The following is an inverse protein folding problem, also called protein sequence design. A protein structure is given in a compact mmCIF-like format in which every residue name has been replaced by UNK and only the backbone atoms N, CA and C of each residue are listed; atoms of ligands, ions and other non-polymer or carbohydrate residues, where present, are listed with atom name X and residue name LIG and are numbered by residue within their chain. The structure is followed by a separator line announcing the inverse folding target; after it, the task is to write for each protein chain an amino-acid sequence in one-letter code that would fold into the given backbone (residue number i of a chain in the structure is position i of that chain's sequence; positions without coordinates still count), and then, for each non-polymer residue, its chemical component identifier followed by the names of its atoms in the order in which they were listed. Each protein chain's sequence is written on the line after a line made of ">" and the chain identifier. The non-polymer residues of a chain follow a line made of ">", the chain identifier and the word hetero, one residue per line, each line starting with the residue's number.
data_IF_488583345024
#
_entry.id   IF_488583345024
#
_cell.length_a   1.000
_cell.length_b   1.000
_cell.length_c   1.000
_cell.angle_alpha   90.00
_cell.angle_beta   90.00
_cell.angle_gamma   90.00
#
_symmetry.space_group_name_H-M   'P 1'
#
loop_
_entity.id
_entity.type
_entity.pdbx_description
1 polymer ?
#
# COMPACT_ATOMS: atom_id res chain seq x y z
N UNK A 1 -10.97 -10.54 10.69
CA UNK A 1 -11.35 -10.20 9.38
C UNK A 1 -10.06 -8.94 8.92
N UNK A 2 -9.28 -9.36 7.85
CA UNK A 2 -8.23 -7.97 7.80
C UNK A 2 -8.02 -7.81 6.43
N UNK A 3 -6.78 -7.18 6.03
CA UNK A 3 -7.01 -6.35 4.34
C UNK A 3 -5.64 -6.82 4.42
N UNK A 4 -5.16 -6.99 2.81
CA UNK A 4 -4.11 -6.87 2.15
C UNK A 4 -3.34 -6.37 1.41
N UNK A 5 -2.38 -6.01 0.94
CA UNK A 5 -2.45 -5.22 -0.71
C UNK A 5 -0.60 -5.67 -0.55
N UNK A 6 -0.84 -6.30 -1.93
CA UNK A 6 0.62 -6.55 -2.74
C UNK A 6 1.31 -5.54 -3.21
N UNK A 7 2.29 -5.50 -2.78
CA UNK A 7 2.93 -4.60 -3.59
C UNK A 7 3.04 -4.08 -4.77
N UNK A 8 3.20 -5.35 -5.45
CA UNK A 8 3.22 -5.41 -6.72
C UNK A 8 2.28 -5.32 -7.62
N UNK A 9 0.82 -5.42 -7.17
CA UNK A 9 -0.27 -4.94 -7.89
C UNK A 9 -0.10 -3.11 -7.67
N UNK A 10 0.65 -2.76 -7.53
CA UNK A 10 1.01 -1.44 -7.76
C UNK A 10 2.41 -1.37 -8.57
N UNK A 11 1.96 -2.38 -8.96
CA UNK A 11 3.08 -1.97 -10.77
C UNK A 11 4.70 -1.96 -10.52
N UNK A 12 4.83 -2.46 -9.13
CA UNK A 12 6.27 -2.63 -8.28
C UNK A 12 6.85 -4.31 -8.76
N UNK A 13 8.57 -4.44 -8.87
CA UNK A 13 8.64 -5.84 -8.43
C UNK A 13 8.74 -6.51 -7.08
N UNK A 14 7.83 -6.53 -6.30
CA UNK A 14 8.62 -6.77 -4.45
C UNK A 14 7.30 -7.73 -4.27
N UNK A 15 7.86 -8.61 -3.94
CA UNK A 15 7.11 -9.66 -3.02
C UNK A 15 6.75 -9.33 -1.67
N UNK A 16 6.57 -7.94 -1.26
CA UNK A 16 6.30 -7.70 -0.34
C UNK A 16 4.66 -7.09 0.39
N UNK A 17 3.70 -7.90 1.01
CA UNK A 17 2.52 -8.11 1.31
C UNK A 17 2.45 -7.17 2.29
N UNK A 18 1.59 -5.89 2.17
CA UNK A 18 1.00 -5.40 3.66
C UNK A 18 -0.21 -5.73 4.54
N UNK A 19 -0.24 -5.97 5.53
CA UNK A 19 -1.45 -6.65 6.00
C UNK A 19 -2.07 -5.73 7.11
N UNK A 20 -3.27 -5.49 7.54
CA UNK A 20 -3.29 -4.72 8.47
C UNK A 20 -4.89 -5.32 8.88
N UNK A 21 -5.94 -5.36 10.02
CA UNK A 21 -7.11 -5.33 10.47
C UNK A 21 -8.03 -4.36 9.60
N UNK A 22 -7.84 -2.99 9.23
CA UNK A 22 -8.26 -2.12 8.75
C UNK A 22 -7.72 -0.99 7.51
N UNK A 23 -8.02 -0.37 7.18
CA UNK A 23 -7.68 0.58 6.11
C UNK A 23 -6.47 1.21 6.43
N UNK A 24 -6.76 1.75 8.13
CA UNK A 24 -5.80 3.10 8.04
C UNK A 24 -4.90 2.36 8.50
N UNK A 25 -4.96 1.19 9.65
CA UNK A 25 -3.54 0.10 9.76
C UNK A 25 -2.91 -0.11 8.62
N UNK A 26 -3.52 -0.46 7.45
CA UNK A 26 -2.80 -1.35 6.53
C UNK A 26 -2.13 -0.51 4.66
N UNK A 27 -2.65 1.07 4.86
CA UNK A 27 -1.89 2.35 4.55
C UNK A 27 -1.32 2.77 5.56
N UNK A 28 -0.95 2.38 6.86
CA UNK A 28 0.45 2.73 7.46
C UNK A 28 1.51 2.01 7.15
N UNK A 29 1.04 0.56 7.29
CA UNK A 29 2.19 0.14 7.01
C UNK A 29 2.78 0.42 5.36
N UNK A 30 1.95 0.02 4.60
CA UNK A 30 1.89 0.14 3.30
C UNK A 30 3.00 1.54 2.84
N UNK A 31 2.32 2.37 3.67
CA UNK A 31 2.99 3.95 2.98
C UNK A 31 4.21 3.55 3.99
N UNK A 32 4.79 3.39 5.22
CA UNK A 32 6.22 3.53 5.64
C UNK A 32 6.95 2.25 4.78
N UNK A 33 6.52 0.88 3.94
CA UNK A 33 7.45 0.29 3.27
C UNK A 33 7.59 0.93 2.25
N UNK A 34 6.53 1.38 1.59
CA UNK A 34 7.31 2.16 0.31
C UNK A 34 8.03 3.65 0.35
N UNK A 35 7.83 3.96 1.70
CA UNK A 35 8.77 5.44 2.08
C UNK A 35 10.26 4.41 2.20
N UNK A 36 10.50 3.59 3.16
CA UNK A 36 11.57 3.22 2.95
C UNK A 36 12.20 2.14 2.28
N UNK A 37 11.59 1.41 1.53
CA UNK A 37 11.81 0.82 -0.23
C UNK A 37 12.24 0.83 -0.93
N UNK A 38 10.96 2.26 -1.47
CA UNK A 38 10.87 2.53 -2.48
C UNK A 38 11.26 4.02 -2.70
N UNK A 39 11.56 4.35 -2.00
CA UNK A 39 11.63 6.12 -1.78
C UNK A 39 10.94 7.02 -1.97
N UNK A 40 9.09 6.51 -2.12
CA UNK A 40 8.36 7.30 -2.23
C UNK A 40 8.25 8.69 -0.78
N UNK A 41 7.78 9.40 -1.30
CA UNK A 41 7.52 10.92 -0.49
C UNK A 41 6.24 11.15 -0.65
N UNK A 42 5.75 11.87 0.99
CA UNK A 42 4.77 12.20 1.64
C UNK A 42 3.41 12.58 0.50
N UNK A 43 3.87 13.30 -0.49
CA UNK A 43 3.77 13.63 -1.56
C UNK A 43 3.08 12.89 -2.72
N UNK A 44 3.45 11.77 -2.85
CA UNK A 44 3.34 10.77 -4.09
C UNK A 44 2.09 9.76 -3.44
N UNK A 45 2.49 9.92 -2.10
CA UNK A 45 1.58 8.61 -1.32
C UNK A 45 0.34 9.07 -1.20
N UNK A 46 0.19 10.95 -1.03
CA UNK A 46 -0.97 11.49 -0.89
C UNK A 46 -1.97 11.82 -2.17
N UNK A 47 -0.78 11.47 -3.50
CA UNK A 47 -1.68 11.66 -4.66
C UNK A 47 -2.89 10.82 -4.74
N UNK A 48 -4.16 11.66 -5.67
CA UNK A 48 -4.89 10.80 -5.18
C UNK A 48 -5.28 9.51 -6.28
N UNK A 49 -4.40 9.85 -7.20
CA UNK A 49 -3.77 8.48 -8.41
C UNK A 49 -3.18 7.25 -7.64
N UNK A 50 -2.58 7.44 -6.85
CA UNK A 50 -1.86 6.81 -5.81
C UNK A 50 -3.16 5.99 -4.69
N UNK A 51 -3.83 6.89 -4.29
CA UNK A 51 -5.17 6.50 -3.28
C UNK A 51 -5.76 5.55 -4.24
N UNK A 52 -6.24 5.87 -5.43
CA UNK A 52 -7.24 5.21 -6.05
C UNK A 52 -6.43 3.29 -6.63
N UNK A 53 -5.00 3.55 -6.96
CA UNK A 53 -4.13 2.36 -7.15
C UNK A 53 -4.64 1.53 -5.74
N UNK A 54 -4.38 2.21 -4.82
CA UNK A 54 -3.79 1.54 -3.41
C UNK A 54 -4.97 0.73 -3.14
N UNK A 55 -6.01 1.12 -3.29
CA UNK A 55 -7.74 1.48 -3.09
C UNK A 55 -8.15 -0.47 -3.77
N UNK A 56 -7.72 -0.12 -5.20
CA UNK A 56 -8.17 -1.39 -6.25
C UNK A 56 -6.95 -2.57 -6.04
N UNK A 57 -5.89 -2.24 -5.33
CA UNK A 57 -5.22 -2.90 -5.17
C UNK A 57 -5.71 -3.94 -3.63
N UNK A 58 -6.02 -3.32 -2.89
CA UNK A 58 -6.20 -3.89 -1.36
C UNK A 58 -7.36 -4.95 -1.13
N UNK A 59 -7.20 -5.87 -0.76
CA UNK A 59 -8.27 -7.38 -1.02
C UNK A 59 -8.31 -7.75 0.25
N UNK A 60 -9.47 -8.20 0.99
CA UNK A 60 -9.79 -9.12 2.42
C UNK A 60 -9.85 -10.29 2.39
N UNK A 61 -9.05 -10.37 3.27
CA UNK A 61 -8.51 -11.71 3.93
C UNK A 61 -9.80 -12.99 4.41
#
# INVERSE_FOLDING_TARGET
>A
MGLKLACQDLGTVCPFVARGENMEELTAKAGKHAKEVHGYTDEQLSDPKMQEKIKAAIKKE
#
